data_IF_963436265196
#
_entry.id   IF_963436265196
#
_cell.length_a   1.000
_cell.length_b   1.000
_cell.length_c   1.000
_cell.angle_alpha   90.00
_cell.angle_beta   90.00
_cell.angle_gamma   90.00
#
_symmetry.space_group_name_H-M   'P 1'
#
loop_
_entity.id
_entity.type
_entity.pdbx_description
1 polymer ?
#
# COMPACT_ATOMS: atom_id res chain seq x y z
N UNK A 1 -12.22 1.94 19.80
CA UNK A 1 -11.53 3.20 20.17
C UNK A 1 -11.38 4.06 18.81
N UNK A 2 -10.80 5.42 18.91
CA UNK A 2 -10.57 5.88 17.67
C UNK A 2 -9.37 5.60 16.67
N UNK A 3 -8.32 4.85 17.43
CA UNK A 3 -7.30 3.55 16.44
C UNK A 3 -8.11 2.98 15.46
N UNK A 4 -9.27 2.33 16.29
CA UNK A 4 -9.74 0.82 15.80
C UNK A 4 -10.75 1.39 14.56
N UNK A 5 -11.39 2.65 14.02
CA UNK A 5 -12.06 3.54 13.38
C UNK A 5 -11.14 3.66 12.56
N UNK A 6 -10.19 4.20 12.45
CA UNK A 6 -9.44 5.28 11.58
C UNK A 6 -8.88 3.97 10.82
N UNK A 7 -8.37 2.48 11.36
CA UNK A 7 -7.86 1.60 10.76
C UNK A 7 -8.75 0.98 9.95
N UNK A 8 -10.25 0.65 10.24
CA UNK A 8 -11.40 0.20 9.36
C UNK A 8 -11.46 0.84 8.23
N UNK A 9 -11.96 2.44 8.59
CA UNK A 9 -11.96 3.42 7.87
C UNK A 9 -10.86 3.39 6.52
N UNK A 10 -9.79 3.50 7.08
CA UNK A 10 -8.45 3.55 6.16
C UNK A 10 -8.49 1.89 5.16
N UNK A 11 -8.56 0.81 5.29
CA UNK A 11 -9.22 -0.05 4.91
C UNK A 11 -9.94 -0.41 3.41
N UNK A 12 -11.44 0.29 4.35
CA UNK A 12 -12.27 0.41 3.79
C UNK A 12 -12.77 1.17 2.12
N UNK A 13 -11.71 2.67 2.83
CA UNK A 13 -11.17 3.51 1.32
C UNK A 13 -10.27 2.88 0.71
N UNK A 14 -9.44 2.22 0.62
CA UNK A 14 -8.82 1.49 0.12
C UNK A 14 -9.79 0.43 -0.78
N UNK A 15 -9.89 -0.09 0.10
CA UNK A 15 -10.61 -1.36 -0.73
C UNK A 15 -11.93 -0.78 -1.78
N UNK A 16 -12.79 0.24 -1.73
CA UNK A 16 -13.68 1.10 -2.39
C UNK A 16 -12.65 1.53 -3.53
N UNK A 17 -11.99 2.21 -3.31
CA UNK A 17 -11.06 3.18 -4.27
C UNK A 17 -10.86 2.04 -5.20
N UNK A 18 -10.06 0.66 -5.04
CA UNK A 18 -9.61 0.09 -5.82
C UNK A 18 -10.82 -1.05 -6.65
N UNK A 19 -11.92 -1.40 -6.15
CA UNK A 19 -12.60 -2.24 -6.88
C UNK A 19 -13.42 -1.06 -7.26
N UNK A 20 -13.42 0.74 -7.24
CA UNK A 20 -13.62 1.37 -8.66
C UNK A 20 -12.78 1.59 -9.31
N UNK A 21 -11.68 1.56 -9.53
CA UNK A 21 -10.57 1.90 -9.91
C UNK A 21 -10.84 0.89 -11.19
N UNK A 22 -10.95 -0.37 -11.05
CA UNK A 22 -11.29 -1.85 -11.33
C UNK A 22 -12.53 -1.40 -12.24
N UNK A 23 -13.94 -1.00 -11.57
CA UNK A 23 -14.92 -0.88 -12.37
C UNK A 23 -15.09 0.22 -13.70
N UNK A 24 -14.10 1.53 -13.46
CA UNK A 24 -14.40 2.57 -14.29
C UNK A 24 -13.22 2.57 -15.41
N UNK A 25 -11.86 2.07 -14.75
CA UNK A 25 -11.42 1.94 -16.11
C UNK A 25 -10.86 0.64 -16.40
N UNK A 26 -11.57 -0.62 -15.72
CA UNK A 26 -11.44 -2.09 -16.68
C UNK A 26 -10.10 -2.30 -17.11
N UNK A 27 -9.96 -2.38 -18.72
CA UNK A 27 -8.69 -3.20 -19.13
C UNK A 27 -7.37 -2.14 -18.67
N UNK A 28 -7.28 -0.90 -18.38
CA UNK A 28 -6.16 0.10 -18.12
C UNK A 28 -6.24 -0.28 -16.49
N UNK A 29 -6.91 -1.01 -15.82
CA UNK A 29 -6.50 -0.89 -14.00
C UNK A 29 -6.14 -2.84 -13.94
N UNK A 30 -6.30 -3.31 -15.06
CA UNK A 30 -5.48 -4.44 -15.01
C UNK A 30 -3.86 -4.19 -15.42
N UNK A 31 -3.71 -3.12 -16.28
CA UNK A 31 -1.92 -2.91 -16.51
C UNK A 31 -1.67 -2.22 -16.12
N UNK A 32 -2.18 -1.12 -15.44
CA UNK A 32 -1.68 -0.28 -14.72
C UNK A 32 -2.07 -0.06 -12.94
N UNK A 33 -1.14 0.77 -12.20
CA UNK A 33 -1.67 0.73 -11.02
C UNK A 33 -0.84 2.02 -10.49
N UNK A 34 -1.09 1.97 -9.17
CA UNK A 34 -0.76 3.56 -8.37
C UNK A 34 0.08 2.98 -6.67
N UNK A 35 0.99 3.57 -6.45
CA UNK A 35 1.38 3.79 -5.04
C UNK A 35 0.25 4.68 -4.38
N UNK A 36 0.27 4.63 -2.98
CA UNK A 36 -0.62 5.58 -2.18
C UNK A 36 -0.13 6.25 -1.04
N UNK A 37 0.06 6.88 -0.61
CA UNK A 37 0.57 7.16 0.93
C UNK A 37 -0.56 8.36 1.69
N UNK A 38 -1.15 8.05 2.68
CA UNK A 38 -2.12 8.80 3.38
C UNK A 38 -2.17 8.86 4.66
N UNK A 39 -1.46 10.20 5.12
CA UNK A 39 -1.54 11.08 6.31
C UNK A 39 -2.93 11.47 6.85
N UNK A 40 -3.29 11.28 7.67
CA UNK A 40 -4.29 11.38 8.22
C UNK A 40 -4.24 12.12 9.99
N UNK A 41 -4.30 13.56 10.38
CA UNK A 41 -4.39 14.03 11.13
C UNK A 41 -5.80 14.63 11.59
N UNK A 42 -5.82 14.12 13.28
CA UNK A 42 -6.78 13.76 13.40
C UNK A 42 -6.52 14.94 15.13
N UNK A 43 -6.63 15.75 15.44
CA UNK A 43 -6.57 16.43 16.62
C UNK A 43 -5.14 16.53 16.99
N UNK A 44 -4.64 15.91 17.89
CA UNK A 44 -3.14 15.82 17.81
C UNK A 44 -2.43 14.13 17.54
N UNK A 45 -3.29 13.67 17.09
CA UNK A 45 -2.95 12.45 16.25
C UNK A 45 -2.70 11.90 15.23
N UNK A 46 -1.27 11.35 14.56
CA UNK A 46 -1.35 11.38 13.53
C UNK A 46 -1.22 9.64 13.00
N UNK A 47 -2.19 9.85 11.66
CA UNK A 47 -2.08 8.28 11.21
C UNK A 47 -1.93 7.85 10.08
N UNK A 48 -0.96 7.12 9.29
CA UNK A 48 -0.60 6.93 8.24
C UNK A 48 -0.87 5.58 7.59
N UNK A 49 -1.17 5.05 6.63
CA UNK A 49 -1.93 4.41 5.87
C UNK A 49 -0.45 4.52 4.76
N UNK A 50 -0.25 3.44 4.04
CA UNK A 50 0.89 3.30 3.03
C UNK A 50 0.13 1.81 2.25
N UNK A 51 0.77 1.94 0.68
CA UNK A 51 0.09 0.99 -0.47
C UNK A 51 1.31 1.15 -1.45
N UNK A 52 2.27 0.12 -1.37
CA UNK A 52 3.39 0.42 -2.49
C UNK A 52 4.59 1.16 -1.35
N UNK A 53 5.72 1.41 -2.83
CA UNK A 53 6.81 2.00 -2.18
C UNK A 53 6.75 3.39 -2.14
N UNK A 54 5.86 4.14 -2.33
CA UNK A 54 5.80 6.00 -1.56
C UNK A 54 6.20 5.53 0.16
N UNK A 55 7.03 6.73 -0.01
CA UNK A 55 7.16 6.92 1.52
C UNK A 55 6.46 8.06 2.35
N UNK A 56 6.05 8.56 3.80
CA UNK A 56 5.59 9.23 4.66
C UNK A 56 7.02 9.39 5.75
N UNK A 57 7.47 10.33 5.93
CA UNK A 57 8.81 10.79 6.50
C UNK A 57 7.86 12.37 7.46
N UNK A 58 8.05 12.11 8.97
CA UNK A 58 7.80 13.18 9.82
C UNK A 58 9.20 13.79 10.46
N UNK A 59 9.72 15.20 10.32
CA UNK A 59 10.50 15.95 11.36
C UNK A 59 10.04 16.48 12.45
N UNK A 60 10.77 15.81 13.50
CA UNK A 60 10.42 15.96 14.64
C UNK A 60 11.53 16.74 15.56
N UNK A 61 11.66 17.74 15.90
CA UNK A 61 13.12 18.37 16.74
C UNK A 61 13.89 17.81 15.69
N UNK A 62 14.35 17.95 14.71
CA UNK A 62 15.24 18.18 13.86
C UNK A 62 15.70 16.26 12.97
N UNK A 63 15.10 15.41 13.75
CA UNK A 63 15.07 13.82 13.31
C UNK A 63 13.63 13.57 12.61
N UNK A 64 14.22 12.82 11.22
CA UNK A 64 13.48 12.22 10.53
C UNK A 64 13.32 11.02 11.21
N UNK A 65 11.61 10.43 11.13
CA UNK A 65 10.63 9.69 11.37
C UNK A 65 10.22 9.54 10.66
N UNK A 66 10.08 7.93 9.93
CA UNK A 66 9.37 7.26 9.05
C UNK A 66 7.71 7.18 9.55
N UNK A 67 6.86 7.44 9.32
CA UNK A 67 5.71 7.08 9.20
C UNK A 67 5.08 5.83 8.50
N UNK A 68 5.67 5.80 7.26
CA UNK A 68 5.26 4.40 6.78
C UNK A 68 6.55 3.43 6.25
N UNK A 69 6.17 2.01 6.17
CA UNK A 69 7.20 1.48 5.74
C UNK A 69 6.74 0.56 4.19
N UNK A 70 7.79 0.72 3.34
CA UNK A 70 7.57 0.32 1.57
C UNK A 70 7.26 -0.65 1.82
N UNK A 71 6.65 -1.07 0.48
CA UNK A 71 5.80 -2.32 0.53
C UNK A 71 6.86 -3.11 -1.00
N UNK A 72 8.09 -3.65 -0.27
CA UNK A 72 8.74 -4.40 -1.21
C UNK A 72 9.32 -5.22 -1.29
N UNK A 73 9.95 -6.58 -2.24
CA UNK A 73 9.86 -7.54 -2.20
C UNK A 73 10.77 -8.30 -1.07
N UNK A 74 11.59 -6.94 -0.56
CA UNK A 74 12.71 -7.58 0.42
C UNK A 74 12.45 -7.72 1.73
N UNK A 75 10.47 -7.36 2.05
CA UNK A 75 10.45 -7.76 3.34
C UNK A 75 9.31 -9.01 3.29
N UNK A 76 10.22 -9.59 4.53
CA UNK A 76 10.09 -11.38 4.88
C UNK A 76 8.43 -11.13 5.25
N UNK A 77 7.74 -10.32 5.72
CA UNK A 77 6.10 -10.59 5.97
C UNK A 77 5.38 -10.50 3.99
N UNK A 78 6.00 -9.62 3.37
CA UNK A 78 5.07 -9.47 2.28
C UNK A 78 5.74 -10.66 1.26
N UNK A 79 6.76 -11.28 1.27
CA UNK A 79 7.57 -12.36 0.72
C UNK A 79 6.33 -13.77 1.27
N UNK A 80 6.25 -13.53 2.49
CA UNK A 80 5.28 -15.02 2.43
C UNK A 80 3.42 -14.68 2.65
N UNK A 81 3.31 -13.74 2.11
CA UNK A 81 1.96 -13.14 2.12
C UNK A 81 1.86 -13.99 0.28
N UNK A 82 2.65 -13.45 -0.38
CA UNK A 82 3.03 -13.19 -1.74
C UNK A 82 2.68 -15.02 -2.46
N UNK A 83 3.72 -15.51 -1.65
CA UNK A 83 3.56 -17.16 -1.44
C UNK A 83 2.10 -17.80 -1.20
N UNK A 84 1.95 -17.19 -0.13
CA UNK A 84 0.35 -18.04 0.32
C UNK A 84 -0.65 -17.81 -0.79
N UNK A 85 -0.40 -16.94 -0.91
CA UNK A 85 -1.42 -16.48 -2.38
C UNK A 85 -1.17 -16.92 -3.88
N UNK A 86 -0.19 -17.82 -3.84
CA UNK A 86 0.05 -18.28 -4.83
C UNK A 86 1.09 -17.98 -5.81
N UNK A 87 1.39 -16.28 -5.35
CA UNK A 87 2.22 -15.86 -6.30
C UNK A 87 3.76 -16.52 -5.43
N UNK A 88 4.67 -15.55 -6.74
CA UNK A 88 5.97 -16.15 -6.62
C UNK A 88 6.98 -14.80 -7.16
N UNK A 89 8.47 -14.71 -6.43
CA UNK A 89 9.27 -13.35 -6.56
C UNK A 89 10.82 -14.05 -7.94
N UNK A 90 10.49 -13.25 -8.62
CA UNK A 90 11.55 -14.04 -9.54
C UNK A 90 12.28 -12.65 -10.09
N UNK A 91 13.73 -12.47 -10.01
CA UNK A 91 14.66 -11.45 -10.00
C UNK A 91 13.95 -10.35 -9.35
N UNK A 92 13.46 -10.07 -8.02
CA UNK A 92 12.83 -9.04 -7.40
C UNK A 92 11.92 -8.73 -7.84
N UNK A 93 11.13 -9.67 -8.31
CA UNK A 93 9.81 -8.85 -9.02
C UNK A 93 8.78 -9.78 -8.68
N UNK A 94 7.51 -9.15 -8.14
CA UNK A 94 6.49 -9.99 -7.87
C UNK A 94 5.94 -10.51 -9.17
N UNK A 95 5.65 -11.88 -9.88
CA UNK A 95 5.62 -12.93 -11.21
C UNK A 95 6.24 -12.03 -12.22
N UNK A 96 7.41 -12.07 -11.80
CA UNK A 96 8.51 -11.28 -12.56
C UNK A 96 7.99 -10.13 -13.23
N UNK A 97 7.17 -9.11 -12.78
CA UNK A 97 6.89 -7.88 -13.34
C UNK A 97 6.82 -6.78 -12.34
N UNK A 98 6.43 -6.88 -11.53
CA UNK A 98 6.20 -5.97 -10.33
C UNK A 98 7.57 -6.00 -9.83
N UNK A 99 7.95 -4.47 -9.59
CA UNK A 99 9.24 -3.93 -8.13
C UNK A 99 8.30 -3.89 -6.80
N UNK A 100 7.17 -4.00 -6.53
CA UNK A 100 6.33 -3.22 -5.40
C UNK A 100 5.73 -4.73 -5.41
N UNK A 101 4.99 -4.67 -4.04
CA UNK A 101 4.37 -5.93 -3.66
C UNK A 101 2.74 -5.32 -3.24
N UNK A 102 2.68 -3.96 -3.30
CA UNK A 102 1.37 -3.97 -2.97
C UNK A 102 1.20 -2.26 -4.14
N UNK A 103 0.11 -2.23 -4.90
CA UNK A 103 -0.60 -1.15 -5.52
C UNK A 103 -2.37 -1.53 -5.32
N UNK A 104 -2.92 -0.02 -5.96
CA UNK A 104 -4.34 0.05 -6.58
C UNK A 104 -3.90 0.02 -7.79
N UNK A 105 -4.92 -1.41 -8.36
CA UNK A 105 -4.97 -1.49 -9.79
C UNK A 105 -3.87 -3.12 -9.71
N UNK A 106 -3.28 -3.01 -10.87
CA UNK A 106 -2.60 -4.56 -11.27
C UNK A 106 -3.48 -5.65 -11.17
N UNK A 107 -4.47 -6.10 -11.84
CA UNK A 107 -5.01 -6.83 -11.03
C UNK A 107 -4.97 -8.35 -12.15
N UNK A 108 -3.66 -8.04 -13.14
CA UNK A 108 -2.93 -8.81 -14.21
C UNK A 108 -1.70 -9.07 -13.28
#
# INVERSE_FOLDING_TARGET
NLSDAVNKSFRNACTVTDNKFKEVLKDRANKCGATAVVVLLIADRLFCANIGDARAVLSRDGKAINLSKDHKVIREDEQQRIKNDGGYIVFGRVLGRLAITRAFGDFE
#
